data_IF_632146696607
#
_entry.id   IF_632146696607
#
_cell.length_a   1.000
_cell.length_b   1.000
_cell.length_c   1.000
_cell.angle_alpha   90.00
_cell.angle_beta   90.00
_cell.angle_gamma   90.00
#
_symmetry.space_group_name_H-M   'P 1'
#
loop_
_entity.id
_entity.type
_entity.pdbx_description
1 polymer ?
#
# COMPACT_ATOMS: atom_id res chain seq x y z
N UNK A 1 -19.91 5.40 42.68
CA UNK A 1 -19.26 4.24 42.86
C UNK A 1 -18.49 3.46 42.20
N UNK A 2 -16.84 3.11 42.46
CA UNK A 2 -15.93 2.62 41.65
C UNK A 2 -16.63 1.70 41.22
N UNK A 3 -16.89 0.21 41.82
CA UNK A 3 -17.50 -0.48 40.92
C UNK A 3 -18.38 -0.11 39.95
N UNK A 4 -19.45 0.74 39.67
CA UNK A 4 -20.41 1.08 38.65
C UNK A 4 -19.48 1.33 37.47
N UNK A 5 -18.70 2.13 37.59
CA UNK A 5 -17.78 2.93 36.80
C UNK A 5 -16.60 1.90 36.25
N UNK A 6 -16.19 0.43 36.94
CA UNK A 6 -15.25 -1.02 36.64
C UNK A 6 -16.23 -1.60 35.54
N UNK A 7 -17.77 -1.66 36.16
CA UNK A 7 -18.44 -2.57 35.83
C UNK A 7 -19.07 -1.83 33.94
N UNK A 8 -18.98 -0.45 33.94
CA UNK A 8 -18.88 0.11 32.84
C UNK A 8 -18.09 -0.37 31.72
N UNK A 9 -16.71 0.05 32.18
CA UNK A 9 -15.47 0.15 31.91
C UNK A 9 -15.41 -1.44 31.13
N UNK A 10 -15.70 -2.38 31.88
CA UNK A 10 -15.73 -4.21 31.34
C UNK A 10 -16.32 -4.10 30.55
N UNK A 11 -18.07 -3.34 30.27
CA UNK A 11 -18.63 -3.81 29.43
C UNK A 11 -18.61 -2.60 27.65
N UNK A 12 -17.59 -2.07 27.91
CA UNK A 12 -17.11 -1.52 26.98
C UNK A 12 -15.50 -1.83 26.54
N UNK A 13 -15.99 -3.36 25.97
CA UNK A 13 -15.26 -4.16 25.40
C UNK A 13 -13.52 -3.81 25.33
N UNK A 14 -12.53 -4.14 24.97
CA UNK A 14 -11.29 -3.69 24.77
C UNK A 14 -11.43 -4.09 23.27
N UNK A 15 -11.54 -3.21 22.35
CA UNK A 15 -11.30 -2.99 20.76
C UNK A 15 -9.81 -3.43 20.40
N UNK A 16 -9.94 -4.66 20.79
CA UNK A 16 -8.09 -5.45 20.49
C UNK A 16 -8.20 -5.39 18.87
N UNK A 17 -7.17 -4.86 18.28
CA UNK A 17 -6.82 -4.68 16.96
C UNK A 17 -6.70 -6.41 16.83
N UNK A 18 -7.36 -7.34 15.51
CA UNK A 18 -6.66 -8.45 15.55
C UNK A 18 -5.32 -8.50 15.00
N UNK A 19 -4.17 -9.39 15.88
CA UNK A 19 -2.68 -9.34 15.30
C UNK A 19 -3.03 -9.84 13.84
N UNK A 20 -3.08 -9.20 12.47
CA UNK A 20 -3.37 -9.51 11.09
C UNK A 20 -2.58 -8.58 10.23
N UNK A 21 -2.32 -8.55 9.43
CA UNK A 21 -1.51 -7.97 8.49
C UNK A 21 -2.11 -7.14 7.66
N UNK A 22 -2.42 -5.88 7.59
CA UNK A 22 -3.56 -5.39 6.85
C UNK A 22 -2.90 -4.81 6.08
N UNK A 23 -1.68 -4.56 5.62
CA UNK A 23 -0.50 -4.25 4.37
C UNK A 23 0.95 -4.34 4.81
N UNK A 24 1.62 -3.98 3.85
CA UNK A 24 3.19 -4.15 3.89
C UNK A 24 3.55 -2.53 3.57
N UNK A 25 4.43 -2.15 3.90
CA UNK A 25 5.58 -1.13 3.53
C UNK A 25 6.51 -1.66 2.68
N UNK A 26 6.44 -1.20 1.09
CA UNK A 26 7.80 -1.12 0.15
C UNK A 26 9.07 -1.10 1.21
N UNK A 27 10.31 -2.14 0.78
CA UNK A 27 11.18 -2.27 0.90
C UNK A 27 11.57 -1.94 3.01
N UNK A 28 10.52 -2.59 3.32
CA UNK A 28 10.43 -2.99 4.88
C UNK A 28 10.57 -4.53 5.28
N UNK A 29 11.30 -4.46 6.46
CA UNK A 29 11.73 -6.13 7.20
C UNK A 29 10.34 -7.16 6.65
N UNK A 30 9.41 -6.78 6.70
CA UNK A 30 8.18 -7.65 6.33
C UNK A 30 8.22 -7.93 5.16
N UNK A 31 8.30 -6.92 4.28
CA UNK A 31 8.06 -7.03 2.54
C UNK A 31 9.41 -7.83 2.06
N UNK A 32 10.50 -8.01 2.86
CA UNK A 32 11.77 -8.93 2.56
C UNK A 32 11.73 -9.87 3.10
N UNK A 33 10.34 -10.28 4.23
CA UNK A 33 10.31 -11.92 4.46
C UNK A 33 8.98 -11.86 4.07
N UNK A 34 8.65 -11.60 2.40
CA UNK A 34 7.66 -11.83 2.30
C UNK A 34 5.92 -12.24 2.53
N UNK A 35 5.83 -11.37 3.81
CA UNK A 35 4.53 -11.06 4.37
C UNK A 35 3.55 -10.60 3.92
N UNK A 36 2.49 -11.12 3.72
CA UNK A 36 1.13 -9.94 2.85
C UNK A 36 0.31 -10.27 3.72
N UNK A 37 -0.83 -8.88 2.85
CA UNK A 37 -1.61 -8.46 3.75
C UNK A 37 -3.00 -9.94 4.02
N UNK A 38 -3.33 -9.72 4.70
CA UNK A 38 -4.26 -11.37 5.36
C UNK A 38 -3.54 -12.23 5.92
N UNK A 39 -2.12 -12.16 6.11
CA UNK A 39 -1.25 -13.09 7.16
C UNK A 39 -1.96 -12.61 8.47
N UNK A 40 -2.06 -13.56 9.38
CA UNK A 40 -2.08 -14.18 10.63
C UNK A 40 -1.04 -13.98 11.66
N UNK A 41 -0.03 -12.82 12.82
CA UNK A 41 0.25 -13.36 13.26
C UNK A 41 0.07 -13.65 14.72
N UNK A 42 0.20 -14.94 15.03
CA UNK A 42 -0.09 -16.03 15.67
C UNK A 42 1.15 -15.74 17.17
N UNK A 43 2.19 -15.68 16.65
CA UNK A 43 3.29 -15.39 17.75
C UNK A 43 4.44 -14.31 17.24
N UNK A 44 4.67 -13.32 18.20
CA UNK A 44 5.77 -12.50 18.14
C UNK A 44 6.51 -12.63 19.38
N UNK A 45 7.92 -12.36 19.41
CA UNK A 45 9.12 -12.52 20.15
C UNK A 45 8.43 -13.26 21.86
N UNK A 46 7.86 -14.70 21.34
CA UNK A 46 7.24 -15.28 22.24
C UNK A 46 6.22 -15.39 23.09
N UNK A 47 5.28 -14.09 22.30
CA UNK A 47 3.75 -14.11 22.89
C UNK A 47 3.23 -14.78 22.34
N UNK A 48 2.09 -15.51 22.18
CA UNK A 48 1.19 -15.88 21.79
C UNK A 48 -0.09 -15.78 22.33
N UNK A 49 -0.20 -15.73 23.29
CA UNK A 49 -1.74 -15.23 24.32
C UNK A 49 -1.78 -13.92 24.33
N UNK A 50 -3.25 -13.74 24.05
CA UNK A 50 -3.96 -12.43 23.96
C UNK A 50 -3.08 -11.31 23.29
N UNK A 51 -2.54 -11.87 21.76
CA UNK A 51 -1.65 -11.22 20.91
C UNK A 51 -2.89 -10.64 20.33
N UNK A 52 -2.37 -9.08 20.27
CA UNK A 52 -2.76 -7.76 19.41
C UNK A 52 -2.20 -7.10 18.61
N UNK A 53 -2.85 -6.59 17.84
CA UNK A 53 -1.50 -5.51 16.36
C UNK A 53 -0.61 -4.92 17.44
N UNK A 54 -0.98 -4.46 18.60
CA UNK A 54 0.00 -3.55 19.18
C UNK A 54 1.40 -4.17 19.56
N UNK A 55 1.25 -5.46 19.86
CA UNK A 55 2.35 -6.42 20.17
C UNK A 55 3.44 -6.16 19.37
N UNK A 56 3.18 -6.53 18.55
CA UNK A 56 3.89 -6.42 16.86
C UNK A 56 4.87 -5.11 16.82
N UNK A 57 4.20 -4.47 16.98
CA UNK A 57 5.06 -2.86 17.19
C UNK A 57 5.81 -2.52 18.29
N UNK A 58 4.82 -3.29 19.78
CA UNK A 58 6.31 -2.97 20.57
C UNK A 58 7.54 -3.31 20.61
N UNK A 59 6.82 -5.06 20.23
CA UNK A 59 8.54 -5.92 19.59
C UNK A 59 9.26 -5.78 19.04
N UNK A 60 9.02 -4.52 17.72
CA UNK A 60 9.95 -4.03 17.21
C UNK A 60 10.42 -2.48 17.67
N UNK A 61 9.94 -1.91 18.52
CA UNK A 61 10.09 -1.05 19.05
C UNK A 61 10.94 -0.96 20.05
N UNK A 62 10.96 -2.43 21.06
CA UNK A 62 11.78 -2.86 21.89
C UNK A 62 13.19 -3.29 21.44
N UNK A 63 13.44 -3.82 20.27
CA UNK A 63 14.15 -4.52 19.55
C UNK A 63 15.52 -4.03 19.79
N UNK A 64 16.26 -5.03 20.03
CA UNK A 64 18.17 -4.36 20.14
C UNK A 64 18.27 -4.27 18.72
N UNK A 65 19.71 -3.38 18.11
CA UNK A 65 20.33 -3.27 17.58
C UNK A 65 20.72 -4.69 16.43
N UNK A 66 19.91 -4.68 15.30
CA UNK A 66 20.38 -6.42 14.57
C UNK A 66 19.64 -7.24 15.66
N UNK A 67 18.96 -6.91 16.39
CA UNK A 67 18.13 -8.40 17.28
C UNK A 67 16.96 -9.00 16.08
N UNK A 68 17.10 -10.08 16.31
CA UNK A 68 15.93 -11.02 15.38
C UNK A 68 15.37 -11.39 16.49
N UNK A 69 13.63 -10.99 16.12
CA UNK A 69 12.81 -10.82 16.28
C UNK A 69 11.92 -12.33 15.73
N UNK A 70 11.79 -13.25 16.98
CA UNK A 70 11.18 -14.29 15.88
C UNK A 70 9.32 -14.24 16.00
N UNK A 71 9.14 -14.59 14.95
CA UNK A 71 7.47 -14.49 14.68
C UNK A 71 6.99 -15.87 14.55
N UNK A 72 5.67 -16.68 14.37
CA UNK A 72 5.27 -17.62 13.71
C UNK A 72 4.24 -17.06 13.17
N UNK A 73 3.71 -16.87 12.16
CA UNK A 73 2.64 -16.66 11.03
C UNK A 73 1.68 -17.84 10.38
N UNK A 74 0.24 -17.26 10.24
CA UNK A 74 -0.71 -18.28 9.33
C UNK A 74 -1.15 -17.60 8.29
N UNK A 75 -0.77 -18.22 7.07
CA UNK A 75 -0.84 -17.78 5.57
C UNK A 75 -2.25 -17.95 5.55
N UNK A 76 -3.07 -16.65 4.63
CA UNK A 76 -4.84 -17.32 4.45
C UNK A 76 -5.07 -18.34 4.17
N UNK A 77 -3.95 -19.88 3.25
CA UNK A 77 -4.28 -20.77 2.77
C UNK A 77 -4.29 -22.10 4.26
N UNK A 78 -3.73 -21.05 5.63
CA UNK A 78 -3.57 -22.46 6.26
C UNK A 78 -1.91 -22.48 6.74
N UNK A 79 -1.56 -22.62 6.33
CA UNK A 79 0.15 -22.59 6.43
C UNK A 79 0.41 -21.62 7.41
N UNK A 80 1.45 -22.47 8.19
CA UNK A 80 1.87 -22.14 9.30
C UNK A 80 3.78 -21.78 8.89
N UNK A 81 4.21 -20.76 9.26
CA UNK A 81 5.46 -20.29 9.23
C UNK A 81 6.36 -19.87 10.08
N UNK A 82 7.15 -19.89 10.65
CA UNK A 82 8.10 -19.10 11.43
C UNK A 82 9.28 -18.47 10.74
N UNK A 83 9.33 -17.45 11.17
CA UNK A 83 10.17 -15.89 10.60
C UNK A 83 11.08 -15.45 11.50
N UNK A 84 11.96 -14.87 11.24
CA UNK A 84 12.93 -13.46 12.17
C UNK A 84 12.95 -12.73 11.56
N UNK A 85 12.19 -11.50 11.87
CA UNK A 85 12.84 -10.14 10.86
C UNK A 85 13.34 -9.20 12.48
N UNK A 86 14.02 -8.41 11.32
CA UNK A 86 14.95 -7.19 12.21
C UNK A 86 14.58 -5.86 12.19
N UNK A 87 14.60 -5.29 13.03
CA UNK A 87 13.31 -4.13 12.92
C UNK A 87 14.57 -3.11 12.95
N UNK A 88 13.87 -2.00 12.24
CA UNK A 88 14.42 -0.92 11.42
C UNK A 88 13.43 0.37 11.08
N UNK A 89 14.33 1.28 11.50
CA UNK A 89 13.82 3.14 11.60
C UNK A 89 13.72 3.08 9.83
N UNK A 90 12.19 3.20 9.52
CA UNK A 90 11.45 3.23 8.78
C UNK A 90 11.54 4.87 8.54
N UNK A 91 10.98 5.48 7.19
CA UNK A 91 10.72 6.53 6.38
C UNK A 91 9.33 6.87 7.45
N UNK A 92 9.45 8.11 8.34
CA UNK A 92 7.92 8.58 8.77
C UNK A 92 7.49 8.40 9.71
N UNK A 93 8.28 6.32 10.32
CA UNK A 93 7.85 6.03 11.70
C UNK A 93 8.65 6.89 12.66
N UNK A 94 8.56 7.26 14.41
CA UNK A 94 9.40 7.86 15.30
C UNK A 94 10.25 6.21 16.15
N UNK A 95 9.79 5.41 15.83
CA UNK A 95 10.51 3.90 16.31
C UNK A 95 10.51 3.41 15.31
N UNK A 96 11.38 1.80 15.77
CA UNK A 96 12.01 0.76 14.67
C UNK A 96 10.42 0.18 14.49
N UNK A 97 10.44 -0.35 13.37
CA UNK A 97 8.91 -0.55 12.69
C UNK A 97 9.42 -2.39 12.06
N UNK A 98 8.77 -3.08 11.79
CA UNK A 98 8.51 -3.97 10.92
C UNK A 98 8.53 -3.81 9.51
N UNK A 99 7.68 -2.68 9.28
CA UNK A 99 6.62 -2.39 8.30
C UNK A 99 5.05 -3.06 8.00
N UNK A 100 5.02 -3.56 8.94
CA UNK A 100 3.55 -3.63 9.07
C UNK A 100 2.49 -2.83 9.31
N UNK A 101 1.52 -3.11 8.24
CA UNK A 101 0.37 -2.04 8.84
C UNK A 101 -0.88 -2.38 9.26
N UNK A 102 -1.70 -1.92 10.45
CA UNK A 102 -2.37 -2.83 10.84
C UNK A 102 -3.85 -2.65 9.98
N UNK A 103 -4.39 -4.10 10.21
CA UNK A 103 -5.77 -4.13 9.42
C UNK A 103 -6.38 -3.14 9.92
N UNK A 104 -7.40 -2.55 8.70
CA UNK A 104 -8.50 -1.52 8.55
C UNK A 104 -10.02 -2.23 8.24
N UNK A 105 -10.62 -0.87 8.44
CA UNK A 105 -12.06 -1.56 8.41
C UNK A 105 -12.54 -1.74 7.12
N UNK A 106 -13.72 -1.68 6.32
CA UNK A 106 -14.34 -1.83 4.91
C UNK A 106 -15.85 -0.66 5.52
N UNK A 107 -15.63 -0.60 7.04
CA UNK A 107 -16.76 0.37 7.09
C UNK A 107 -16.11 1.75 7.28
N UNK A 108 -16.68 2.88 6.33
CA UNK A 108 -16.66 4.00 6.23
C UNK A 108 -16.14 4.86 8.04
N UNK A 109 -14.62 5.51 7.80
CA UNK A 109 -14.81 5.80 9.23
C UNK A 109 -15.65 6.70 9.58
N UNK A 110 -15.38 7.97 11.12
CA UNK A 110 -15.95 8.82 11.61
C UNK A 110 -15.32 9.83 10.77
N UNK A 111 -15.82 11.30 10.34
CA UNK A 111 -15.05 11.97 9.27
C UNK A 111 -15.36 13.19 10.65
N UNK A 112 -14.97 14.63 9.31
CA UNK A 112 -15.07 15.54 10.17
C UNK A 112 -16.48 16.24 9.66
N UNK A 113 -17.27 16.99 10.16
CA UNK A 113 -18.43 17.61 8.85
C UNK A 113 -18.35 17.72 7.73
N UNK A 114 -17.12 18.99 7.31
CA UNK A 114 -16.93 18.93 6.31
C UNK A 114 -16.20 17.85 5.23
N UNK A 115 -16.13 16.63 5.63
CA UNK A 115 -15.29 15.88 4.56
C UNK A 115 -16.62 14.26 4.62
N UNK A 116 -17.29 14.90 5.56
CA UNK A 116 -18.68 13.70 5.31
C UNK A 116 -19.32 14.60 4.36
N UNK A 117 -19.78 15.80 4.49
CA UNK A 117 -20.97 16.31 3.15
C UNK A 117 -20.09 16.60 2.14
N UNK A 118 -19.24 16.31 1.88
CA UNK A 118 -18.29 16.03 0.64
C UNK A 118 -18.61 15.28 0.17
N UNK A 119 -18.27 14.00 0.89
CA UNK A 119 -18.02 12.40 0.69
C UNK A 119 -19.67 12.05 0.04
N UNK A 120 -21.03 12.86 0.69
CA UNK A 120 -22.00 12.22 0.48
C UNK A 120 -22.82 13.00 -0.98
N UNK A 121 -22.36 14.58 -0.45
CA UNK A 121 -22.75 14.67 -2.00
C UNK A 121 -22.29 14.65 -3.24
N UNK A 122 -20.90 13.74 -3.32
CA UNK A 122 -20.02 13.29 -4.37
C UNK A 122 -21.02 11.84 -4.62
N UNK A 123 -20.77 11.00 -3.77
CA UNK A 123 -21.40 9.31 -3.74
C UNK A 123 -22.32 9.21 -3.37
N UNK A 124 -22.93 9.53 -2.61
CA UNK A 124 -24.28 9.32 -1.34
C UNK A 124 -23.80 8.64 -0.26
N UNK A 125 -22.06 7.96 -0.02
CA UNK A 125 -22.06 7.82 1.01
C UNK A 125 -21.94 8.19 2.14
N UNK A 126 -22.11 7.38 3.47
CA UNK A 126 -21.82 8.00 4.94
C UNK A 126 -20.80 7.49 5.47
N UNK A 127 -20.63 7.93 6.85
CA UNK A 127 -19.99 7.19 7.98
C UNK A 127 -20.73 6.10 8.27
N UNK A 128 -20.14 4.85 8.57
CA UNK A 128 -20.68 3.56 8.81
C UNK A 128 -21.11 2.99 8.20
N UNK A 129 -21.19 3.10 6.75
CA UNK A 129 -21.32 2.77 5.31
C UNK A 129 -20.26 1.23 5.62
N UNK A 130 -20.94 0.47 5.04
CA UNK A 130 -19.98 -0.57 5.06
C UNK A 130 -19.79 -1.51 3.62
N UNK A 131 -18.47 -1.36 2.63
CA UNK A 131 -18.36 -1.52 1.58
C UNK A 131 -18.29 -3.04 1.11
N UNK A 132 -18.76 -3.44 0.21
CA UNK A 132 -19.10 -4.51 -0.11
C UNK A 132 -18.67 -5.03 -1.41
N UNK A 133 -18.46 -3.98 -2.71
CA UNK A 133 -18.37 -4.53 -3.69
C UNK A 133 -17.49 -3.62 -4.42
N UNK A 134 -16.67 -3.75 -5.37
CA UNK A 134 -15.99 -2.96 -6.60
C UNK A 134 -16.28 -3.51 -8.08
N UNK A 135 -17.52 -2.77 -8.62
CA UNK A 135 -17.41 -3.62 -10.14
C UNK A 135 -18.11 -4.81 -9.98
N UNK A 136 -18.93 -5.39 -8.81
CA UNK A 136 -19.75 -6.27 -8.97
C UNK A 136 -18.84 -7.44 -7.72
N UNK A 137 -17.44 -7.11 -8.13
CA UNK A 137 -15.90 -8.25 -7.44
C UNK A 137 -16.12 -7.89 -5.63
N UNK A 138 -17.16 -9.13 -4.98
CA UNK A 138 -17.21 -8.81 -3.49
C UNK A 138 -15.75 -8.77 -2.50
N UNK A 139 -15.49 -7.79 -2.05
CA UNK A 139 -14.43 -8.12 -0.81
C UNK A 139 -14.93 -7.87 0.65
N UNK A 140 -14.19 -8.89 1.47
CA UNK A 140 -14.67 -9.20 2.93
C UNK A 140 -13.96 -8.16 3.42
N UNK A 141 -12.32 -7.84 2.84
CA UNK A 141 -11.55 -7.26 3.93
C UNK A 141 -11.09 -5.97 3.02
N UNK A 142 -10.12 -5.39 4.00
CA UNK A 142 -10.20 -3.96 3.34
C UNK A 142 -8.86 -4.11 2.36
N UNK A 143 -8.14 -5.06 2.36
CA UNK A 143 -6.92 -5.35 1.50
C UNK A 143 -6.68 -6.09 0.55
N UNK A 144 -8.35 -6.83 0.36
CA UNK A 144 -9.39 -7.12 -1.10
C UNK A 144 -9.73 -6.15 -1.77
N UNK A 145 -10.25 -5.49 -1.19
CA UNK A 145 -10.31 -3.62 -1.35
C UNK A 145 -9.58 -3.16 -2.07
N UNK A 146 -8.24 -2.99 -1.74
CA UNK A 146 -7.02 -2.25 -2.02
C UNK A 146 -6.36 -2.85 -3.25
N UNK A 147 -6.44 -4.02 -3.14
CA UNK A 147 -5.98 -5.15 -4.20
C UNK A 147 -6.56 -4.88 -5.38
N UNK A 148 -7.70 -4.71 -5.03
CA UNK A 148 -8.65 -4.59 -6.51
C UNK A 148 -9.04 -3.13 -6.72
N UNK A 149 -8.44 -2.08 -5.99
CA UNK A 149 -8.54 -0.66 -6.72
C UNK A 149 -7.15 -0.99 -7.33
N UNK A 150 -6.36 -1.03 -6.79
CA UNK A 150 -4.66 -0.83 -7.17
C UNK A 150 -4.68 -1.59 -8.74
N UNK A 151 -5.79 -2.63 -9.29
CA UNK A 151 -5.42 -3.35 -9.97
C UNK A 151 -6.67 -2.18 -11.11
N UNK A 152 -6.97 -1.49 -10.94
CA UNK A 152 -8.54 -0.68 -11.57
C UNK A 152 -6.79 0.04 -12.74
N UNK A 153 -7.99 0.16 -13.67
CA UNK A 153 -6.93 1.10 -14.56
C UNK A 153 -7.88 1.89 -15.61
N UNK A 154 -9.27 1.97 -14.92
CA UNK A 154 -10.49 2.57 -14.98
C UNK A 154 -10.82 4.30 -14.11
N UNK A 155 -11.35 4.98 -15.31
CA UNK A 155 -11.18 6.17 -14.59
C UNK A 155 -12.29 6.31 -13.62
N UNK A 156 -13.52 5.13 -13.81
CA UNK A 156 -14.96 5.58 -12.90
C UNK A 156 -14.61 4.35 -12.16
N UNK A 157 -15.14 3.33 -10.74
CA UNK A 157 -15.87 2.08 -10.59
C UNK A 157 -17.42 2.43 -9.73
N UNK A 158 -17.59 1.08 -9.76
CA UNK A 158 -19.29 1.55 -9.17
C UNK A 158 -18.46 0.48 -7.65
N UNK A 159 -19.00 1.25 -6.55
CA UNK A 159 -18.83 0.52 -5.34
C UNK A 159 -20.37 0.24 -5.28
N UNK A 160 -20.82 -1.00 -4.61
CA UNK A 160 -21.54 -0.93 -3.39
C UNK A 160 -21.46 -1.29 -1.77
N UNK A 161 -22.24 -0.80 -1.04
CA UNK A 161 -22.19 -0.90 0.05
C UNK A 161 -23.49 -0.85 1.01
N UNK A 162 -23.74 -1.45 2.12
CA UNK A 162 -24.48 -1.74 3.27
C UNK A 162 -24.76 -0.54 3.85
N UNK A 163 -25.97 0.06 4.71
CA UNK A 163 -25.85 0.84 5.60
C UNK A 163 -26.90 0.01 6.84
N UNK A 164 -26.50 0.39 7.58
CA UNK A 164 -27.87 -0.11 8.96
C UNK A 164 -28.18 0.80 9.17
N UNK A 165 -29.90 1.17 8.90
CA UNK A 165 -30.39 2.92 9.69
C UNK A 165 -30.64 2.12 10.89
N UNK A 166 -31.41 3.47 11.69
CA UNK A 166 -31.97 3.50 12.97
C UNK A 166 -32.77 1.98 13.51
N UNK A 167 -32.91 1.47 12.97
CA UNK A 167 -34.63 0.84 13.01
C UNK A 167 -33.45 -1.00 13.10
N UNK A 168 -32.48 -1.15 12.07
CA UNK A 168 -31.68 -2.09 11.79
C UNK A 168 -31.61 -2.33 10.79
N UNK A 169 -32.88 -2.05 10.02
CA UNK A 169 -32.77 -1.97 8.34
C UNK A 169 -31.42 -1.87 7.66
N UNK A 170 -31.51 -2.81 6.62
CA UNK A 170 -30.24 -2.67 6.03
C UNK A 170 -30.38 -2.38 4.41
N UNK A 171 -30.08 -1.13 4.04
CA UNK A 171 -30.10 -0.40 2.61
C UNK A 171 -28.68 -0.34 1.92
N UNK A 172 -28.66 -1.25 0.95
CA UNK A 172 -28.13 -1.35 -0.24
C UNK A 172 -27.80 0.31 -0.70
N UNK A 173 -26.74 0.54 -1.06
CA UNK A 173 -26.09 2.00 -1.81
C UNK A 173 -25.09 1.44 -2.94
N UNK A 174 -25.62 2.24 -4.59
CA UNK A 174 -24.33 1.79 -5.43
C UNK A 174 -24.12 3.31 -5.45
N UNK A 175 -22.52 3.22 -5.72
CA UNK A 175 -22.01 4.42 -5.61
C UNK A 175 -21.18 4.70 -7.00
N UNK A 176 -21.13 5.86 -7.65
CA UNK A 176 -20.11 5.31 -8.80
C UNK A 176 -18.57 6.91 -8.33
N UNK A 177 -17.55 6.27 -8.04
CA UNK A 177 -16.65 7.02 -7.74
C UNK A 177 -15.62 6.73 -8.68
N UNK A 178 -15.65 8.13 -9.13
CA UNK A 178 -14.44 8.90 -10.01
C UNK A 178 -13.16 8.57 -9.32
N UNK A 179 -12.33 7.56 -9.90
CA UNK A 179 -11.11 7.05 -9.05
C UNK A 179 -9.68 8.64 -9.43
N UNK A 180 -9.74 9.21 -8.94
CA UNK A 180 -8.23 10.27 -9.03
C UNK A 180 -7.22 9.76 -8.91
N UNK A 181 -6.64 9.53 -10.00
CA UNK A 181 -5.31 8.91 -10.68
C UNK A 181 -3.70 10.29 -9.80
N UNK A 182 -3.86 9.74 -8.78
CA UNK A 182 -3.01 10.92 -7.72
C UNK A 182 -1.54 10.64 -8.92
N UNK A 183 -1.01 11.48 -9.30
CA UNK A 183 0.62 11.13 -9.28
C UNK A 183 1.17 11.43 -7.85
N UNK A 184 2.08 10.90 -7.58
CA UNK A 184 3.44 11.22 -6.51
C UNK A 184 3.03 12.95 -6.30
N UNK A 185 3.02 13.42 -5.47
CA UNK A 185 3.18 14.80 -4.84
C UNK A 185 4.14 15.24 -4.02
N UNK A 186 4.85 14.22 -3.68
CA UNK A 186 5.93 14.64 -2.70
C UNK A 186 7.37 14.05 -3.03
N UNK A 187 8.25 14.52 -2.49
CA UNK A 187 9.03 15.62 -1.51
C UNK A 187 9.99 16.14 -3.13
N UNK A 188 10.76 17.05 -3.71
CA UNK A 188 11.98 17.60 -4.61
C UNK A 188 12.18 16.65 -5.64
N UNK A 189 11.73 16.62 -6.92
CA UNK A 189 12.33 16.28 -7.96
C UNK A 189 13.17 17.50 -8.65
N UNK A 190 14.10 17.09 -8.35
CA UNK A 190 15.41 18.02 -8.54
C UNK A 190 15.95 17.66 -9.92
N UNK A 191 15.62 16.52 -10.54
CA UNK A 191 15.74 16.21 -12.08
C UNK A 191 14.55 15.23 -12.43
N UNK A 192 14.78 15.40 -14.22
CA UNK A 192 14.09 14.77 -14.34
C UNK A 192 14.22 12.84 -14.64
N UNK A 193 15.37 12.40 -13.60
CA UNK A 193 16.01 11.65 -13.12
C UNK A 193 15.61 11.07 -11.64
N UNK A 194 14.98 12.01 -11.32
CA UNK A 194 13.76 11.53 -9.98
C UNK A 194 12.05 11.54 -10.25
N UNK A 195 11.62 11.52 -11.53
CA UNK A 195 10.41 11.33 -11.60
C UNK A 195 9.16 10.16 -11.21
N UNK A 196 8.58 10.55 -10.20
CA UNK A 196 7.70 9.59 -9.89
C UNK A 196 6.54 8.51 -10.25
N UNK A 197 7.05 7.51 -10.14
CA UNK A 197 5.94 6.55 -10.99
C UNK A 197 4.52 6.71 -10.66
N UNK A 198 3.75 6.31 -11.26
CA UNK A 198 2.64 6.16 -11.34
C UNK A 198 2.06 5.02 -10.91
N UNK A 199 2.01 4.39 -9.72
CA UNK A 199 1.60 3.18 -8.89
C UNK A 199 2.28 1.89 -10.10
N UNK A 200 3.71 1.99 -9.36
CA UNK A 200 5.31 1.50 -10.54
C UNK A 200 5.13 1.36 -11.90
N UNK A 201 4.12 2.33 -12.60
CA UNK A 201 4.94 2.54 -14.40
C UNK A 201 6.27 3.42 -14.51
N UNK A 202 6.77 2.39 -14.23
CA UNK A 202 8.53 3.34 -15.04
C UNK A 202 7.89 4.15 -16.58
N UNK A 203 8.41 5.23 -16.29
CA UNK A 203 8.05 5.89 -17.67
C UNK A 203 9.08 6.04 -19.01
N UNK A 204 8.84 5.78 -20.04
CA UNK A 204 9.65 5.18 -20.83
C UNK A 204 10.64 6.67 -21.39
N UNK A 205 11.92 6.65 -21.47
CA UNK A 205 12.85 7.61 -21.85
C UNK A 205 12.31 8.03 -23.05
N UNK A 206 12.15 9.50 -22.63
CA UNK A 206 11.90 9.77 -24.58
C UNK A 206 13.52 10.52 -24.47
N UNK A 207 13.71 10.81 -26.42
CA UNK A 207 14.75 11.47 -26.60
C UNK A 207 14.27 12.92 -27.34
N UNK A 208 14.80 14.17 -26.35
CA UNK A 208 14.27 15.37 -26.06
C UNK A 208 15.53 15.99 -27.18
N UNK A 209 16.62 15.82 -27.59
CA UNK A 209 17.75 16.42 -28.40
C UNK A 209 18.32 15.41 -28.83
N UNK A 210 18.91 15.58 -30.19
CA UNK A 210 19.97 14.60 -30.50
C UNK A 210 20.63 15.85 -31.58
N UNK A 211 21.99 15.61 -30.94
CA UNK A 211 23.03 16.41 -31.63
C UNK A 211 23.87 16.10 -32.32
N UNK A 212 23.95 17.04 -33.87
CA UNK A 212 24.30 16.77 -34.90
C UNK A 212 25.89 16.70 -35.05
N UNK A 213 26.41 17.14 -34.06
CA UNK A 213 27.97 16.93 -33.94
C UNK A 213 28.57 15.47 -34.16
N UNK A 214 27.87 14.39 -33.90
CA UNK A 214 28.31 12.80 -34.06
C UNK A 214 27.77 12.15 -35.37
N UNK A 215 27.02 12.23 -36.15
CA UNK A 215 26.28 12.46 -36.76
C UNK A 215 27.26 12.09 -38.35
N UNK A 216 28.47 12.29 -38.44
CA UNK A 216 29.11 12.60 -39.71
C UNK A 216 30.18 11.64 -40.52
N UNK A 217 29.89 10.26 -39.81
CA UNK A 217 30.81 9.04 -39.96
C UNK A 217 30.37 7.89 -39.79
N UNK A 218 28.78 7.86 -40.08
CA UNK A 218 28.41 6.59 -40.12
C UNK A 218 27.51 6.51 -41.25
N UNK A 219 27.44 5.72 -42.64
CA UNK A 219 26.70 5.21 -43.54
C UNK A 219 25.37 4.07 -42.44
N UNK A 220 24.41 4.68 -42.93
CA UNK A 220 22.92 3.20 -43.13
C UNK A 220 22.12 3.27 -41.78
N UNK A 221 21.21 4.18 -41.75
CA UNK A 221 19.98 3.36 -41.08
C UNK A 221 19.11 3.68 -40.04
N UNK A 222 19.71 4.09 -38.82
CA UNK A 222 19.08 4.08 -37.94
C UNK A 222 19.78 5.83 -36.93
N UNK A 223 19.18 6.48 -37.57
CA UNK A 223 19.54 8.26 -36.64
C UNK A 223 18.58 7.98 -35.61
N UNK A 224 18.47 7.79 -34.50
CA UNK A 224 17.54 8.20 -33.17
C UNK A 224 17.21 9.80 -33.71
N UNK A 225 15.66 9.61 -33.66
CA UNK A 225 14.96 11.43 -33.50
C UNK A 225 14.43 12.23 -32.10
N UNK A 226 14.45 13.19 -31.85
CA UNK A 226 13.85 13.94 -31.12
C UNK A 226 12.19 13.43 -30.78
N UNK A 227 11.41 13.28 -30.24
CA UNK A 227 10.27 12.31 -29.53
C UNK A 227 10.73 10.55 -29.52
N UNK A 228 11.62 9.97 -30.28
CA UNK A 228 12.13 8.71 -30.04
C UNK A 228 11.50 8.21 -28.71
N UNK A 229 10.90 7.18 -28.33
CA UNK A 229 10.74 6.42 -27.63
C UNK A 229 11.71 5.43 -26.84
N UNK A 230 12.80 5.22 -25.81
CA UNK A 230 13.58 3.96 -25.82
C UNK A 230 12.61 3.02 -24.98
N UNK A 231 12.35 1.90 -25.69
CA UNK A 231 11.87 0.55 -25.68
C UNK A 231 13.24 -0.95 -24.69
N UNK A 232 14.66 -0.40 -25.23
CA UNK A 232 15.06 -1.48 -24.73
C UNK A 232 16.58 -0.57 -24.80
N UNK A 233 17.94 -1.07 -24.80
CA UNK A 233 19.30 -1.09 -24.63
C UNK A 233 20.23 -2.14 -24.42
N UNK A 234 20.82 -2.87 -25.34
CA UNK A 234 20.83 -4.07 -24.75
C UNK A 234 20.31 -5.45 -24.71
N UNK A 235 20.41 -6.05 -23.59
CA UNK A 235 19.70 -6.40 -22.72
C UNK A 235 18.71 -6.24 -22.12
N UNK A 236 18.81 -4.82 -21.36
CA UNK A 236 17.73 -4.19 -20.52
C UNK A 236 16.60 -3.88 -21.15
N UNK A 237 15.34 -4.34 -21.16
CA UNK A 237 13.93 -4.08 -21.28
C UNK A 237 13.48 -2.74 -20.56
N UNK A 238 13.12 -1.98 -21.33
CA UNK A 238 12.76 -0.55 -20.60
C UNK A 238 13.47 -0.15 -19.94
N UNK A 239 14.41 0.69 -19.84
CA UNK A 239 15.59 0.65 -19.00
C UNK A 239 15.20 2.73 -18.27
N UNK A 240 15.70 2.36 -16.99
CA UNK A 240 15.80 3.82 -16.58
C UNK A 240 16.75 4.77 -17.13
N UNK A 241 16.92 5.64 -16.40
CA UNK A 241 18.42 6.86 -17.21
C UNK A 241 19.45 5.84 -16.63
N UNK A 242 19.35 5.59 -15.32
CA UNK A 242 20.40 4.74 -14.68
C UNK A 242 20.70 3.85 -15.56
N UNK A 243 20.15 3.10 -15.71
CA UNK A 243 20.34 1.72 -15.93
C UNK A 243 21.09 1.65 -17.69
N UNK A 244 20.63 2.77 -18.13
CA UNK A 244 20.57 3.29 -19.79
C UNK A 244 22.12 3.48 -19.47
N UNK A 245 23.07 4.39 -18.20
CA UNK A 245 24.07 4.86 -18.21
C UNK A 245 24.96 3.97 -18.06
N UNK A 246 24.71 3.01 -17.20
CA UNK A 246 25.34 1.66 -16.95
C UNK A 246 25.79 0.46 -17.78
N UNK A 247 24.69 0.63 -18.30
CA UNK A 247 24.77 -0.27 -19.96
C UNK A 247 26.12 0.63 -21.13
N UNK A 248 25.61 1.68 -21.26
CA UNK A 248 26.62 2.80 -22.51
C UNK A 248 28.41 2.52 -22.11
N UNK A 249 28.31 3.03 -20.54
CA UNK A 249 29.27 3.13 -19.68
C UNK A 249 30.33 1.75 -19.83
N UNK A 250 29.64 0.60 -19.66
CA UNK A 250 30.30 -0.54 -19.73
C UNK A 250 30.39 -0.94 -21.02
N UNK A 251 30.12 -0.68 -21.96
CA UNK A 251 30.56 -0.56 -23.33
C UNK A 251 31.71 0.20 -24.05
N UNK A 252 32.37 0.90 -23.34
CA UNK A 252 33.13 2.13 -23.31
C UNK A 252 34.70 0.97 -22.91
#
# INVERSE_FOLDING_TARGET
SAVIIFMIVFLIGINLRPAVVGGVMPDSPAARADLKAGDEIIEVAGKSVNLDFSDIGIAAALSGRDEKIPLRVRHEDGSEEDLALVAEQLPGEPLKAFGIVPPTSLTIGRLSEEDANDLYSKTGLLAGDRIKSVDGREVQSHWELEEVIQNILVKEVVLSAERVGDSGEVESIESEIRLNLMHATSYYIESEFELSHIYSMIPRLQITVVSDRLASSVDDEISLQPDDVIVAIGDVENPTYSEMRDVTEKSE
#
